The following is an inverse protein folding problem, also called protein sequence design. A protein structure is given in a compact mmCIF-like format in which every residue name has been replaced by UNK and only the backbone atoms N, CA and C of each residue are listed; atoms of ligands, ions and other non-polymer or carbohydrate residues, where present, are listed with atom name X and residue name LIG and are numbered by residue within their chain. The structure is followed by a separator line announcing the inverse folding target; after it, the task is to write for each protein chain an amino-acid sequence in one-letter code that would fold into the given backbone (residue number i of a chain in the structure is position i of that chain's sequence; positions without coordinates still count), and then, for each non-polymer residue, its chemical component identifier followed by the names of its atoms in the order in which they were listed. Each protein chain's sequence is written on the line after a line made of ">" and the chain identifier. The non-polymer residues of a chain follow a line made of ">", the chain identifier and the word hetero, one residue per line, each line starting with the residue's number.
data_IF_467399277120
#
_entry.id   IF_467399277120
#
_cell.length_a   1.000
_cell.length_b   1.000
_cell.length_c   1.000
_cell.angle_alpha   90.00
_cell.angle_beta   90.00
_cell.angle_gamma   90.00
#
_symmetry.space_group_name_H-M   'P 1'
#
loop_
_entity.id
_entity.type
_entity.pdbx_description
1 polymer ?
#
# COMPACT_ATOMS: atom_id res chain seq x y z
N UNK A 1 -14.17 30.23 -5.71
CA UNK A 1 -13.07 28.93 -5.90
C UNK A 1 -13.69 27.74 -5.57
N UNK A 2 -13.43 26.89 -6.82
CA UNK A 2 -13.36 25.66 -7.75
C UNK A 2 -13.13 24.88 -6.02
N UNK A 3 -13.67 24.18 -5.72
CA UNK A 3 -14.09 22.82 -4.91
C UNK A 3 -13.36 21.52 -5.87
N UNK A 4 -12.87 21.69 -7.05
CA UNK A 4 -12.52 20.51 -7.41
C UNK A 4 -10.70 20.40 -7.40
N UNK A 5 -10.17 19.22 -7.40
CA UNK A 5 -8.99 19.43 -7.12
C UNK A 5 -8.05 19.25 -8.67
N UNK A 6 -7.21 20.31 -8.50
CA UNK A 6 -6.18 20.47 -9.71
C UNK A 6 -5.60 18.57 -10.62
N UNK A 7 -5.42 18.67 -11.81
CA UNK A 7 -5.50 17.85 -12.34
C UNK A 7 -3.96 17.13 -11.59
N UNK A 8 -3.15 17.89 -11.43
CA UNK A 8 -1.72 17.77 -10.96
C UNK A 8 -1.66 16.88 -9.71
N UNK A 9 -2.72 17.25 -8.53
CA UNK A 9 -2.84 16.74 -7.37
C UNK A 9 -3.52 15.22 -7.30
N UNK A 10 -4.34 15.18 -8.73
CA UNK A 10 -4.39 13.51 -8.62
C UNK A 10 -3.18 12.73 -9.29
N UNK A 11 -2.78 13.24 -9.89
CA UNK A 11 -1.56 13.04 -10.48
C UNK A 11 0.05 12.55 -9.50
N UNK A 12 -0.43 13.71 -8.35
CA UNK A 12 0.28 13.59 -6.94
C UNK A 12 -0.10 12.36 -6.95
N UNK A 13 -0.73 12.16 -6.19
CA UNK A 13 -1.70 10.91 -5.04
C UNK A 13 -1.16 9.62 -6.27
N UNK A 14 -1.60 9.47 -6.89
CA UNK A 14 -1.21 8.07 -8.00
C UNK A 14 0.47 7.94 -7.81
N UNK A 15 1.41 9.08 -8.03
CA UNK A 15 2.43 8.51 -7.99
C UNK A 15 3.09 8.04 -5.84
N UNK A 16 2.29 8.83 -5.16
CA UNK A 16 2.08 8.39 -3.62
C UNK A 16 1.90 6.96 -3.65
N UNK A 17 0.49 6.42 -4.24
CA UNK A 17 0.33 5.63 -4.09
C UNK A 17 1.21 3.95 -4.70
N UNK A 18 1.59 4.43 -5.86
CA UNK A 18 2.86 3.24 -6.47
C UNK A 18 3.56 3.50 -5.20
N UNK A 19 4.29 4.34 -4.84
CA UNK A 19 5.27 5.02 -4.31
C UNK A 19 5.61 3.32 -3.25
N UNK A 20 4.06 3.93 -2.30
CA UNK A 20 3.60 2.83 -1.17
C UNK A 20 3.75 1.21 -1.75
N UNK A 21 2.79 0.91 -2.94
CA UNK A 21 2.80 -0.54 -2.89
C UNK A 21 3.91 -0.78 -3.88
N UNK A 22 4.87 -0.49 -3.86
CA UNK A 22 6.50 -0.57 -4.59
C UNK A 22 7.11 -0.98 -2.90
N UNK A 23 7.02 -0.22 -2.30
CA UNK A 23 7.38 -0.23 -0.81
C UNK A 23 7.15 -1.72 0.14
N UNK A 24 6.03 -1.75 -0.05
CA UNK A 24 4.74 -2.74 0.08
C UNK A 24 5.56 -4.11 -0.44
N UNK A 25 5.67 -4.12 -1.80
CA UNK A 25 6.13 -5.30 -2.69
C UNK A 25 7.43 -5.87 -2.24
N UNK A 26 8.58 -4.41 -2.12
CA UNK A 26 9.81 -5.03 -1.68
C UNK A 26 9.73 -5.83 -0.32
N UNK A 27 9.46 -5.11 0.22
CA UNK A 27 9.51 -5.76 1.79
C UNK A 27 8.67 -6.82 1.98
N UNK A 28 8.45 -7.37 0.78
CA UNK A 28 7.18 -8.50 1.06
C UNK A 28 8.42 -9.67 0.30
N UNK A 29 9.22 -9.01 -0.54
CA UNK A 29 9.80 -9.98 -1.67
C UNK A 29 11.24 -10.47 -0.52
N UNK A 30 11.15 -9.11 0.25
CA UNK A 30 12.93 -9.51 1.24
C UNK A 30 12.59 -10.23 2.23
N UNK A 31 11.39 -10.54 2.45
CA UNK A 31 10.83 -11.68 3.50
C UNK A 31 10.79 -13.03 2.56
N UNK A 32 10.61 -13.44 1.61
CA UNK A 32 10.07 -14.52 0.76
C UNK A 32 8.94 -14.84 0.83
N UNK A 33 7.91 -13.66 0.97
CA UNK A 33 6.38 -13.79 1.07
C UNK A 33 5.87 -13.61 -0.23
N UNK A 34 4.85 -15.03 -0.73
CA UNK A 34 3.81 -14.57 -1.79
C UNK A 34 3.16 -13.33 -0.92
N UNK A 35 2.06 -12.97 -2.41
CA UNK A 35 1.40 -12.41 -1.80
C UNK A 35 -0.36 -12.73 -1.21
N UNK A 36 0.02 -14.15 -1.22
CA UNK A 36 -1.22 -15.02 -0.69
C UNK A 36 -0.93 -15.04 0.52
N UNK A 37 0.34 -15.16 0.84
CA UNK A 37 1.14 -15.43 2.57
C UNK A 37 0.90 -14.63 3.50
N UNK A 38 1.32 -12.87 2.65
CA UNK A 38 0.94 -11.72 3.20
C UNK A 38 -0.39 -11.03 3.43
N UNK A 39 -0.88 -11.25 2.23
CA UNK A 39 -2.59 -10.91 3.06
C UNK A 39 -3.35 -11.70 3.85
N UNK A 40 -3.26 -13.16 3.62
CA UNK A 40 -3.35 -13.94 4.99
C UNK A 40 -2.91 -13.75 6.02
N UNK A 41 -1.95 -13.27 6.27
CA UNK A 41 -0.62 -12.92 7.77
C UNK A 41 -1.37 -12.01 7.94
N UNK A 42 -2.14 -10.67 7.02
CA UNK A 42 -1.90 -9.36 7.66
C UNK A 42 -4.06 -9.60 7.28
N UNK A 43 -4.44 -10.45 7.32
CA UNK A 43 -5.99 -10.40 7.45
C UNK A 43 -6.36 -9.25 6.50
N UNK A 44 -6.36 -9.26 5.62
CA UNK A 44 -6.98 -8.26 4.68
C UNK A 44 -6.90 -9.17 3.26
N UNK A 45 -7.90 -9.04 2.24
CA UNK A 45 -8.75 -9.42 1.03
C UNK A 45 -7.36 -9.40 0.12
N UNK A 46 -7.13 -10.19 -0.74
CA UNK A 46 -6.31 -10.77 -2.04
C UNK A 46 -6.44 -9.40 -2.97
N UNK A 47 -7.52 -9.06 -3.05
CA UNK A 47 -7.62 -7.77 -3.76
C UNK A 47 -7.45 -6.77 -3.58
N UNK A 48 -7.87 -6.35 -1.82
CA UNK A 48 -6.93 -5.42 -1.30
C UNK A 48 -5.69 -5.41 -1.03
N UNK A 49 -4.76 -6.46 -1.10
CA UNK A 49 -3.68 -6.47 -1.03
C UNK A 49 -2.52 -6.13 -2.85
N UNK A 50 -3.46 -6.66 -3.94
CA UNK A 50 -3.13 -6.86 -5.06
C UNK A 50 -3.36 -4.77 -5.82
N UNK A 51 -4.19 -4.44 -5.49
CA UNK A 51 -4.74 -2.80 -5.71
C UNK A 51 -3.38 -2.04 -5.08
N UNK A 52 -3.33 -2.19 -3.86
CA UNK A 52 -2.63 -1.40 -3.01
C UNK A 52 -1.03 -1.70 -3.70
N UNK A 53 -0.08 -2.75 -4.03
CA UNK A 53 0.69 -3.31 -4.64
C UNK A 53 0.75 -2.50 -5.86
N UNK A 54 -0.26 -2.64 -6.71
CA UNK A 54 -0.67 -1.88 -7.91
C UNK A 54 -0.22 -0.52 -8.46
N UNK A 55 -0.54 0.05 -6.98
CA UNK A 55 -1.18 1.31 -6.88
C UNK A 55 -2.41 1.96 -6.68
N UNK A 56 -3.22 1.32 -7.10
CA UNK A 56 -4.73 1.64 -8.05
C UNK A 56 -5.93 1.83 -6.93
N UNK A 57 -5.44 1.77 -5.95
CA UNK A 57 -6.34 1.81 -4.85
C UNK A 57 -6.24 3.17 -3.56
N UNK A 58 -7.12 3.63 -2.84
CA UNK A 58 -6.69 4.46 -1.73
C UNK A 58 -6.74 3.21 -0.29
N UNK A 59 -6.15 3.14 -0.03
CA UNK A 59 -5.93 2.03 1.26
C UNK A 59 -6.21 2.71 2.30
N UNK A 60 -6.84 2.18 2.91
CA UNK A 60 -7.62 2.50 4.53
C UNK A 60 -6.07 2.15 5.30
N UNK A 61 -5.90 3.37 6.10
CA UNK A 61 -4.92 3.27 7.16
C UNK A 61 -4.73 2.17 7.85
N UNK A 62 -6.05 1.20 8.27
CA UNK A 62 -6.10 0.34 9.04
C UNK A 62 -5.56 -1.03 8.07
N UNK A 63 -5.49 -1.22 7.14
CA UNK A 63 -5.34 -2.11 6.35
C UNK A 63 -3.78 -1.82 5.93
N UNK A 64 -3.40 -0.67 5.94
CA UNK A 64 -1.67 -0.80 6.04
C UNK A 64 -0.90 -1.00 6.69
N UNK A 65 -1.85 -0.72 8.26
CA UNK A 65 -0.84 -1.16 9.49
C UNK A 65 -1.29 -2.35 9.70
N UNK A 66 -2.17 -2.92 9.08
CA UNK A 66 -1.91 -4.42 9.43
C UNK A 66 -1.26 -5.57 8.38
N UNK A 67 -1.00 -4.81 6.95
CA UNK A 67 0.11 -5.32 6.32
C UNK A 67 1.52 -4.69 7.08
N UNK A 68 2.21 -3.71 7.35
CA UNK A 68 3.10 -3.64 8.17
C UNK A 68 3.56 -4.37 9.42
N UNK A 69 2.52 -4.41 9.89
CA UNK A 69 2.46 -5.58 11.29
C UNK A 69 3.05 -6.88 10.72
N UNK A 70 2.43 -7.73 9.55
CA UNK A 70 2.98 -8.62 8.86
C UNK A 70 4.07 -8.57 8.34
N UNK A 71 4.59 -7.70 7.82
CA UNK A 71 6.18 -7.49 7.11
C UNK A 71 6.74 -7.37 8.56
N UNK A 72 6.49 -6.83 9.72
CA UNK A 72 7.39 -6.89 10.65
C UNK A 72 8.33 -5.79 10.58
N UNK A 73 7.37 -4.67 10.34
CA UNK A 73 8.25 -3.37 9.73
C UNK A 73 7.31 -2.03 10.32
N UNK A 74 7.03 -0.67 10.82
CA UNK A 74 6.81 0.41 11.14
C UNK A 74 5.68 0.29 9.79
N UNK A 75 4.48 1.08 10.07
CA UNK A 75 3.44 1.52 9.26
C UNK A 75 4.23 2.86 8.15
N UNK A 76 4.83 3.56 9.06
CA UNK A 76 6.13 5.01 8.79
C UNK A 76 6.65 4.85 7.61
N UNK A 77 7.23 3.53 7.98
CA UNK A 77 8.36 2.82 6.85
C UNK A 77 7.54 3.00 5.45
N UNK A 78 5.93 2.83 5.09
CA UNK A 78 5.94 3.05 3.85
C UNK A 78 5.40 3.95 3.21
N UNK A 79 5.06 4.94 4.49
CA UNK A 79 4.84 6.50 4.40
C UNK A 79 5.68 7.58 3.45
N UNK A 80 6.97 7.28 4.30
CA UNK A 80 8.13 8.46 4.57
C UNK A 80 7.89 8.52 2.60
#
# INVERSE_FOLDING_TARGET
>A
MSDQPDPSDTHWLLTERRAIGDRIRIARLHRNMTQERLYLSAGVSRAALQDIEAGTSDARLSTLMRIARALGIHAADLLR
#
